data_IF_729245908680
#
_entry.id   IF_729245908680
#
_cell.length_a   1.000
_cell.length_b   1.000
_cell.length_c   1.000
_cell.angle_alpha   90.00
_cell.angle_beta   90.00
_cell.angle_gamma   90.00
#
_symmetry.space_group_name_H-M   'P 1'
#
loop_
_entity.id
_entity.type
_entity.pdbx_description
1 polymer ?
#
# COMPACT_ATOMS: atom_id res chain seq x y z
N UNK A 1 -33.49 32.13 -43.15
CA UNK A 1 -32.57 31.34 -42.84
C UNK A 1 -33.13 31.18 -41.78
N UNK A 2 -32.97 30.08 -41.16
CA UNK A 2 -33.73 29.93 -39.65
C UNK A 2 -33.57 27.77 -39.79
N UNK A 3 -32.75 27.74 -39.05
CA UNK A 3 -31.77 26.37 -39.06
C UNK A 3 -33.48 24.83 -38.95
N UNK A 4 -32.67 24.21 -39.39
CA UNK A 4 -33.28 22.49 -39.63
C UNK A 4 -33.67 21.99 -37.93
N UNK A 5 -34.61 21.26 -37.84
CA UNK A 5 -34.27 19.75 -36.13
C UNK A 5 -33.00 19.33 -36.28
N UNK A 6 -32.15 19.00 -35.05
CA UNK A 6 -31.32 18.79 -34.40
C UNK A 6 -31.66 17.01 -34.28
N UNK A 7 -30.96 15.95 -35.06
CA UNK A 7 -31.70 14.66 -34.85
C UNK A 7 -31.04 14.01 -33.67
N UNK A 8 -30.21 14.76 -32.79
CA UNK A 8 -29.62 14.45 -31.88
C UNK A 8 -29.75 15.08 -30.30
N UNK A 9 -31.22 15.19 -29.81
CA UNK A 9 -31.78 15.10 -28.76
C UNK A 9 -32.14 14.11 -28.00
N UNK A 10 -31.52 13.91 -26.90
CA UNK A 10 -31.79 12.39 -26.24
C UNK A 10 -32.74 12.85 -24.86
N UNK A 11 -33.83 13.97 -24.58
CA UNK A 11 -34.22 14.20 -23.72
C UNK A 11 -35.79 14.91 -24.07
N UNK A 12 -36.57 13.97 -25.23
CA UNK A 12 -37.56 14.38 -25.63
C UNK A 12 -38.37 13.43 -24.73
N UNK A 13 -39.28 13.97 -23.47
CA UNK A 13 -40.01 12.34 -22.89
C UNK A 13 -41.59 12.88 -22.94
N UNK A 14 -41.77 11.11 -22.92
CA UNK A 14 -43.47 10.65 -22.81
C UNK A 14 -44.60 11.33 -23.60
N UNK A 15 -45.53 10.74 -23.27
CA UNK A 15 -46.02 9.83 -23.01
C UNK A 15 -46.66 8.75 -23.87
N UNK A 16 -47.94 7.92 -23.14
CA UNK A 16 -48.86 6.67 -23.48
C UNK A 16 -48.41 5.43 -24.52
N UNK A 17 -49.15 4.24 -23.38
CA UNK A 17 -49.89 2.91 -23.56
C UNK A 17 -49.24 2.04 -24.08
N UNK A 18 -49.67 0.98 -23.33
CA UNK A 18 -49.18 -0.21 -22.99
C UNK A 18 -50.00 -1.43 -24.12
N UNK A 19 -49.38 -1.94 -25.62
CA UNK A 19 -50.03 -3.04 -25.91
C UNK A 19 -49.90 -4.75 -26.14
N UNK A 20 -50.99 -4.98 -26.56
CA UNK A 20 -51.12 -6.86 -26.02
C UNK A 20 -50.70 -7.86 -26.54
N UNK A 21 -50.62 -9.17 -25.57
CA UNK A 21 -49.84 -10.57 -25.89
C UNK A 21 -51.04 -11.28 -26.85
N UNK A 22 -50.90 -11.37 -28.01
CA UNK A 22 -51.77 -12.10 -29.19
C UNK A 22 -50.80 -13.56 -29.43
N UNK A 23 -51.56 -14.42 -29.55
CA UNK A 23 -50.94 -15.91 -30.30
C UNK A 23 -50.83 -16.63 -31.41
N UNK A 24 -50.19 -17.38 -31.71
CA UNK A 24 -49.97 -18.22 -33.32
C UNK A 24 -49.43 -18.29 -34.06
N UNK A 25 -48.86 -19.39 -34.87
CA UNK A 25 -47.34 -19.63 -35.38
C UNK A 25 -47.40 -20.17 -37.40
N UNK A 26 -46.30 -20.49 -37.62
CA UNK A 26 -45.37 -21.30 -37.51
C UNK A 26 -44.29 -21.00 -39.03
N UNK A 27 -43.57 -22.02 -39.74
CA UNK A 27 -42.46 -23.22 -39.30
C UNK A 27 -41.17 -22.90 -39.32
N UNK A 28 -40.51 -24.35 -38.86
CA UNK A 28 -38.84 -24.80 -39.03
C UNK A 28 -37.60 -24.15 -39.26
N UNK A 29 -36.81 -25.22 -37.61
CA UNK A 29 -35.72 -25.10 -38.27
C UNK A 29 -34.63 -26.05 -36.71
N UNK A 30 -34.71 -27.22 -36.87
CA UNK A 30 -33.61 -28.02 -35.88
C UNK A 30 -32.14 -27.12 -35.44
N UNK A 31 -31.99 -27.77 -34.25
CA UNK A 31 -31.78 -29.48 -33.74
C UNK A 31 -31.43 -29.39 -32.17
N UNK A 32 -32.26 -30.26 -31.60
CA UNK A 32 -31.37 -31.18 -30.01
C UNK A 32 -32.09 -32.49 -30.62
N UNK A 33 -31.26 -33.75 -29.86
CA UNK A 33 -30.57 -33.62 -28.12
C UNK A 33 -29.07 -34.68 -28.53
N UNK A 34 -28.25 -35.48 -27.05
CA UNK A 34 -29.34 -35.52 -25.97
C UNK A 34 -28.08 -35.60 -24.61
N UNK A 35 -28.71 -35.59 -23.37
CA UNK A 35 -28.09 -35.82 -21.97
C UNK A 35 -27.56 -37.03 -21.77
N UNK A 36 -26.31 -36.59 -21.26
CA UNK A 36 -25.99 -37.56 -20.28
C UNK A 36 -25.22 -36.82 -18.75
N UNK A 37 -26.03 -37.27 -17.79
CA UNK A 37 -25.53 -36.77 -16.59
C UNK A 37 -24.40 -37.87 -16.22
N UNK A 38 -23.70 -37.34 -15.09
CA UNK A 38 -22.81 -38.17 -13.92
C UNK A 38 -23.08 -37.20 -12.70
N UNK A 39 -23.53 -37.51 -11.70
CA UNK A 39 -23.76 -37.07 -10.58
C UNK A 39 -22.24 -37.82 -9.83
N UNK A 40 -21.41 -36.68 -8.69
CA UNK A 40 -20.37 -37.13 -7.84
C UNK A 40 -20.24 -35.82 -7.12
N UNK A 41 -21.43 -35.21 -6.22
CA UNK A 41 -20.94 -34.65 -4.54
C UNK A 41 -19.26 -35.51 -3.95
N UNK A 42 -18.29 -34.63 -3.88
CA UNK A 42 -17.83 -34.38 -2.43
C UNK A 42 -18.00 -33.08 -1.30
N UNK A 43 -18.21 -32.93 -0.61
CA UNK A 43 -18.19 -31.88 0.80
C UNK A 43 -17.15 -31.12 1.41
N UNK A 44 -17.26 -30.03 1.50
CA UNK A 44 -16.59 -29.06 2.09
C UNK A 44 -15.04 -29.67 2.87
N UNK A 45 -14.00 -29.32 1.85
CA UNK A 45 -12.77 -29.10 2.96
C UNK A 45 -11.80 -28.51 2.42
N UNK A 46 -11.42 -27.18 3.12
CA UNK A 46 -10.06 -26.46 3.11
C UNK A 46 -8.93 -27.16 3.37
N UNK A 47 -7.86 -27.37 1.98
CA UNK A 47 -6.67 -28.37 2.12
C UNK A 47 -5.46 -27.22 2.71
N UNK A 48 -5.50 -26.92 3.73
CA UNK A 48 -4.28 -25.76 4.04
C UNK A 48 -2.84 -26.32 3.92
N UNK A 49 -2.28 -26.04 2.62
CA UNK A 49 -0.66 -26.23 1.94
C UNK A 49 -0.55 -26.59 1.30
N UNK A 50 -0.60 -25.85 -0.28
CA UNK A 50 -0.31 -25.83 -1.01
C UNK A 50 0.56 -24.91 -1.86
N UNK A 51 2.20 -24.77 -2.04
CA UNK A 51 2.72 -24.06 -2.95
C UNK A 51 2.49 -22.97 -3.97
N UNK A 52 2.82 -21.43 -3.74
CA UNK A 52 2.41 -20.96 -5.18
C UNK A 52 2.69 -21.61 -7.06
N UNK A 53 2.33 -22.47 -7.12
CA UNK A 53 1.93 -22.24 -8.45
C UNK A 53 1.89 -21.39 -9.24
N UNK A 54 2.74 -21.22 -10.14
CA UNK A 54 2.54 -20.21 -10.81
C UNK A 54 0.85 -20.55 -12.24
N UNK A 55 0.00 -19.72 -12.26
CA UNK A 55 -1.03 -20.13 -12.40
C UNK A 55 -1.82 -18.75 -13.35
N UNK A 56 -1.39 -19.55 -14.39
CA UNK A 56 -2.06 -18.34 -15.51
C UNK A 56 -3.72 -17.75 -15.18
N UNK A 57 -3.40 -16.36 -15.48
CA UNK A 57 -5.13 -15.44 -15.13
C UNK A 57 -5.78 -16.40 -16.18
N UNK A 58 -7.15 -17.02 -15.13
CA UNK A 58 -7.83 -16.89 -15.11
C UNK A 58 -8.86 -15.62 -15.84
N UNK A 59 -9.42 -15.98 -17.62
CA UNK A 59 -10.17 -14.87 -18.34
C UNK A 59 -11.20 -14.30 -17.05
N UNK A 60 -11.35 -12.92 -16.94
CA UNK A 60 -12.72 -12.40 -16.28
C UNK A 60 -13.81 -12.72 -16.55
N UNK A 61 -14.68 -13.69 -16.10
CA UNK A 61 -15.98 -14.00 -16.03
C UNK A 61 -17.15 -12.09 -16.62
N UNK A 62 -17.47 -12.55 -17.94
CA UNK A 62 -17.88 -10.59 -18.27
C UNK A 62 -19.43 -10.79 -16.59
N UNK A 63 -18.77 -9.68 -15.98
CA UNK A 63 -19.62 -8.91 -14.54
C UNK A 63 -19.13 -9.58 -13.15
N UNK A 64 -17.99 -10.30 -13.09
CA UNK A 64 -17.29 -10.46 -11.82
C UNK A 64 -16.31 -9.32 -11.13
N UNK A 65 -16.25 -8.86 -10.10
CA UNK A 65 -15.91 -7.73 -10.11
C UNK A 65 -14.52 -8.63 -10.01
N UNK A 66 -13.35 -8.33 -10.67
CA UNK A 66 -11.94 -8.19 -10.66
C UNK A 66 -11.26 -8.36 -9.32
N UNK A 67 -10.90 -9.24 -8.29
CA UNK A 67 -10.05 -9.18 -7.33
C UNK A 67 -9.25 -9.92 -7.53
N UNK A 68 -7.80 -8.79 -6.87
CA UNK A 68 -6.60 -9.64 -7.39
C UNK A 68 -6.03 -10.74 -6.15
N UNK A 69 -5.99 -11.93 -7.17
CA UNK A 69 -5.69 -13.10 -6.47
C UNK A 69 -4.47 -12.89 -5.54
N UNK A 70 -3.36 -12.24 -6.10
CA UNK A 70 -2.07 -11.69 -5.79
C UNK A 70 -1.63 -11.15 -5.47
N UNK A 71 -0.87 -10.69 -4.46
CA UNK A 71 -0.19 -9.40 -4.31
C UNK A 71 0.29 -8.18 -5.31
N UNK A 72 -0.07 -7.23 -5.79
CA UNK A 72 0.50 -6.55 -7.13
C UNK A 72 2.15 -6.44 -6.54
N UNK A 73 2.92 -6.45 -7.50
CA UNK A 73 4.35 -6.29 -7.02
C UNK A 73 4.71 -4.20 -6.89
N UNK A 74 4.25 -3.84 -7.15
CA UNK A 74 4.28 -2.48 -6.83
C UNK A 74 3.95 -2.14 -5.49
N UNK A 75 3.14 -2.88 -4.72
CA UNK A 75 2.29 -3.32 -2.99
C UNK A 75 3.45 -3.80 -2.48
N UNK A 76 4.08 -5.17 -3.23
CA UNK A 76 5.29 -5.71 -2.63
C UNK A 76 6.45 -4.76 -2.13
N UNK A 77 6.82 -3.90 -3.43
CA UNK A 77 7.98 -2.90 -3.38
C UNK A 77 7.45 -2.00 -2.52
N UNK A 78 6.73 -1.68 -2.55
CA UNK A 78 5.87 -0.29 -1.06
C UNK A 78 6.35 -1.32 -0.15
N UNK A 79 5.72 -2.40 0.32
CA UNK A 79 5.93 -3.17 1.26
C UNK A 79 7.47 -3.13 2.05
N UNK A 80 8.14 -3.57 1.35
CA UNK A 80 10.31 -3.33 1.37
C UNK A 80 10.66 -2.80 1.93
N UNK A 81 10.00 -1.68 1.02
CA UNK A 81 10.86 0.12 1.09
C UNK A 81 10.33 0.17 2.58
N UNK A 82 9.19 0.27 3.05
CA UNK A 82 8.63 0.15 4.82
C UNK A 82 9.72 -0.52 5.26
N UNK A 83 9.90 -1.66 5.27
CA UNK A 83 10.92 -2.56 5.90
C UNK A 83 12.37 -1.90 6.21
N UNK A 84 12.59 -1.27 5.18
CA UNK A 84 14.16 -0.96 4.82
C UNK A 84 14.37 0.48 5.75
N UNK A 85 13.11 1.49 5.65
CA UNK A 85 12.90 2.34 6.24
C UNK A 85 13.05 2.17 7.87
N UNK A 86 11.89 1.45 8.03
CA UNK A 86 11.85 1.00 9.32
C UNK A 86 12.89 0.54 9.96
N UNK A 87 13.90 -0.33 9.49
CA UNK A 87 14.68 -1.05 9.80
C UNK A 87 15.99 -0.34 10.29
N UNK A 88 16.10 0.91 9.28
CA UNK A 88 17.52 2.09 9.35
C UNK A 88 16.96 2.80 10.77
N UNK A 89 15.60 3.05 11.07
CA UNK A 89 15.14 3.84 11.91
C UNK A 89 14.71 3.19 13.25
N UNK A 90 15.17 1.88 13.17
CA UNK A 90 15.33 0.91 14.55
C UNK A 90 17.04 0.30 14.75
N UNK A 91 17.56 0.87 13.27
CA UNK A 91 19.29 0.99 13.63
C UNK A 91 19.61 2.22 14.13
N UNK A 92 19.10 2.86 14.05
CA UNK A 92 19.00 4.50 14.75
C UNK A 92 19.06 4.50 16.29
N UNK A 93 17.83 4.01 16.41
CA UNK A 93 17.50 4.08 18.08
C UNK A 93 18.33 3.36 18.65
N UNK A 94 18.70 1.86 18.49
CA UNK A 94 19.58 1.06 18.62
C UNK A 94 21.15 1.92 19.41
N UNK A 95 21.34 2.58 18.18
CA UNK A 95 22.69 3.37 18.10
C UNK A 95 22.59 4.90 19.42
N UNK A 96 21.39 5.01 19.59
CA UNK A 96 21.05 6.21 20.47
C UNK A 96 21.31 5.71 22.25
N UNK A 97 20.65 4.06 22.04
CA UNK A 97 21.12 3.53 23.29
C UNK A 97 22.78 3.12 23.73
N UNK A 98 23.32 2.67 22.76
CA UNK A 98 24.25 2.55 22.93
C UNK A 98 25.41 3.68 22.67
N UNK A 99 25.32 5.08 22.04
CA UNK A 99 25.78 6.03 22.74
C UNK A 99 25.46 6.71 23.66
N UNK A 100 24.11 6.58 24.30
CA UNK A 100 24.35 7.05 25.56
C UNK A 100 25.06 5.91 26.86
N UNK A 101 25.08 4.53 26.60
CA UNK A 101 25.90 4.22 27.83
C UNK A 101 27.01 4.51 27.52
N UNK A 102 27.51 4.34 26.32
CA UNK A 102 29.08 4.92 26.17
C UNK A 102 29.24 6.00 26.84
N UNK A 103 28.88 7.03 26.43
CA UNK A 103 29.13 8.83 27.21
C UNK A 103 28.95 8.47 28.89
N UNK A 104 28.05 7.86 29.38
CA UNK A 104 27.77 7.41 30.77
C UNK A 104 28.74 7.10 31.50
N UNK A 105 29.01 5.70 30.90
CA UNK A 105 30.80 5.27 31.23
C UNK A 105 31.53 6.02 31.56
N UNK A 106 31.86 7.11 30.54
CA UNK A 106 32.96 7.31 30.42
C UNK A 106 32.71 9.01 31.51
N UNK A 107 31.19 9.36 31.81
CA UNK A 107 31.38 10.80 32.75
C UNK A 107 31.81 10.14 33.70
N UNK A 108 30.98 8.55 34.17
CA UNK A 108 31.85 8.06 35.71
C UNK A 108 33.31 7.89 35.67
N UNK A 109 33.57 7.65 34.79
CA UNK A 109 35.31 7.47 35.01
C UNK A 109 35.87 8.90 35.08
N UNK A 110 35.88 10.08 34.77
CA UNK A 110 35.85 11.60 35.17
C UNK A 110 35.70 11.91 35.85
N UNK A 111 34.77 10.87 36.99
CA UNK A 111 34.25 12.06 38.00
C UNK A 111 33.12 13.08 38.00
N UNK A 112 32.48 12.85 36.77
CA UNK A 112 31.34 13.86 36.54
C UNK A 112 30.08 13.62 36.77
N UNK A 113 29.99 13.58 38.08
CA UNK A 113 28.81 12.88 39.09
C UNK A 113 27.78 13.90 38.76
N UNK A 114 27.03 14.05 37.57
CA UNK A 114 25.63 14.48 37.35
C UNK A 114 25.04 14.11 35.70
N UNK A 115 25.61 13.03 34.91
CA UNK A 115 25.75 13.40 33.75
C UNK A 115 23.77 12.06 33.25
N UNK A 116 23.20 11.84 34.41
CA UNK A 116 21.83 11.20 33.83
C UNK A 116 21.07 11.46 32.92
N UNK A 117 21.39 13.07 32.41
CA UNK A 117 21.36 13.49 31.18
C UNK A 117 21.55 12.89 29.80
N UNK A 118 22.81 12.45 29.55
CA UNK A 118 23.02 11.67 28.90
C UNK A 118 22.53 10.27 28.31
N UNK A 119 21.94 8.95 29.49
CA UNK A 119 20.72 8.38 29.54
C UNK A 119 19.88 8.97 29.05
N UNK A 120 19.13 10.13 29.77
CA UNK A 120 17.89 10.64 29.26
C UNK A 120 17.93 10.66 28.03
N UNK A 121 18.65 11.58 27.41
CA UNK A 121 18.26 12.01 26.34
C UNK A 121 18.28 10.97 25.24
N UNK A 122 19.19 9.31 25.80
CA UNK A 122 19.56 8.25 24.62
C UNK A 122 17.93 7.45 24.35
N UNK A 123 17.45 7.21 26.12
CA UNK A 123 15.80 6.95 26.19
C UNK A 123 15.09 7.27 25.09
N UNK A 124 15.28 9.19 25.46
CA UNK A 124 14.35 9.57 24.06
C UNK A 124 14.47 9.68 23.06
N UNK A 125 15.77 9.89 22.90
CA UNK A 125 16.15 9.19 21.24
C UNK A 125 15.88 7.96 20.44
N UNK A 126 16.21 6.83 21.92
CA UNK A 126 14.91 5.48 21.26
C UNK A 126 13.92 5.58 21.57
N UNK A 127 13.41 6.14 21.84
CA UNK A 127 11.86 6.12 22.04
C UNK A 127 11.14 6.78 20.51
N UNK A 128 11.57 7.87 20.02
CA UNK A 128 11.34 8.60 19.04
C UNK A 128 11.71 8.01 17.78
N UNK A 129 12.89 7.74 18.05
CA UNK A 129 13.70 6.57 16.28
C UNK A 129 13.07 5.12 16.35
N UNK A 130 12.77 4.09 17.92
CA UNK A 130 12.42 3.12 18.03
C UNK A 130 10.86 3.53 17.59
N UNK A 131 9.74 4.41 18.07
CA UNK A 131 8.49 4.86 17.40
C UNK A 131 8.34 4.74 15.86
N UNK A 132 9.29 5.87 15.63
CA UNK A 132 9.52 5.78 13.55
C UNK A 132 10.03 4.31 13.79
N UNK A 133 10.54 3.43 13.84
CA UNK A 133 10.82 2.15 13.26
C UNK A 133 9.70 1.66 13.11
N UNK A 134 8.76 1.42 14.02
CA UNK A 134 7.37 0.65 14.27
C UNK A 134 6.80 1.29 13.79
N UNK A 135 6.51 2.78 13.50
CA UNK A 135 5.79 3.45 12.40
C UNK A 135 5.42 2.60 11.18
N UNK A 136 6.93 2.56 10.60
CA UNK A 136 7.07 1.56 9.13
C UNK A 136 6.98 0.14 9.47
N UNK A 137 7.13 -0.73 10.45
CA UNK A 137 7.50 -1.91 10.35
C UNK A 137 6.16 -2.52 10.66
N UNK A 138 5.35 -1.99 11.21
CA UNK A 138 3.65 -2.55 11.42
C UNK A 138 3.05 -2.40 10.13
N UNK A 139 2.70 -1.10 9.62
CA UNK A 139 1.78 -1.34 8.30
C UNK A 139 2.61 -2.62 7.25
N UNK A 140 3.86 -2.28 7.36
CA UNK A 140 4.55 -3.22 6.27
C UNK A 140 4.53 -4.77 6.44
N UNK A 141 4.52 -4.97 7.71
CA UNK A 141 4.00 -6.55 8.28
C UNK A 141 2.47 -6.88 7.89
N UNK A 142 1.40 -5.93 7.90
CA UNK A 142 0.05 -5.94 7.61
C UNK A 142 -0.43 -6.01 6.09
N UNK A 143 0.85 -5.78 5.04
CA UNK A 143 0.40 -5.66 3.97
C UNK A 143 -0.09 -7.11 3.05
N UNK A 144 -0.16 -7.98 3.92
CA UNK A 144 -0.49 -9.67 3.80
C UNK A 144 -1.92 -9.65 3.44
N UNK A 145 -2.35 -9.36 4.86
CA UNK A 145 -3.95 -9.37 5.51
C UNK A 145 -4.59 -8.52 5.53
N UNK A 146 -4.22 -6.96 5.77
CA UNK A 146 -4.20 -5.74 6.25
C UNK A 146 -5.53 -4.86 4.68
N UNK A 147 -6.65 -4.16 5.63
CA UNK A 147 -7.36 -3.52 4.89
C UNK A 147 -7.02 -2.16 4.21
N UNK A 148 -7.89 -1.23 3.91
CA UNK A 148 -7.69 -0.15 3.26
C UNK A 148 -6.92 1.00 4.93
N UNK A 149 -7.12 0.75 6.12
CA UNK A 149 -6.48 1.14 7.36
C UNK A 149 -4.95 1.14 6.91
N UNK A 150 -4.16 -0.41 6.61
CA UNK A 150 -3.28 -0.74 6.51
C UNK A 150 -2.15 0.14 4.95
N UNK A 151 -3.15 0.58 4.21
CA UNK A 151 -2.61 1.51 3.08
C UNK A 151 -2.59 2.52 3.99
N UNK A 152 -3.62 3.33 4.29
CA UNK A 152 -3.43 4.91 4.49
C UNK A 152 -2.42 4.84 5.66
N UNK A 153 -2.19 4.01 6.51
CA UNK A 153 -1.16 4.17 8.02
C UNK A 153 0.23 3.90 6.87
N UNK A 154 0.58 2.90 5.65
CA UNK A 154 1.73 3.31 4.86
C UNK A 154 1.90 4.68 4.35
N UNK A 155 0.64 5.01 3.67
CA UNK A 155 1.20 6.27 2.87
C UNK A 155 1.59 7.82 4.18
N UNK A 156 0.75 7.72 5.46
CA UNK A 156 0.87 8.26 6.68
C UNK A 156 2.60 8.19 6.76
N UNK A 157 2.95 6.80 6.76
CA UNK A 157 4.25 6.58 7.26
C UNK A 157 4.91 6.71 6.32
N UNK A 158 5.16 6.85 5.19
CA UNK A 158 6.01 7.17 3.93
C UNK A 158 6.12 8.83 4.33
N UNK A 159 4.73 9.48 4.04
CA UNK A 159 4.64 11.04 4.34
C UNK A 159 5.21 11.18 5.60
N UNK A 160 5.23 11.08 6.75
CA UNK A 160 6.35 11.36 7.49
C UNK A 160 8.09 11.16 7.40
N UNK A 161 8.17 10.22 6.42
CA UNK A 161 9.73 9.52 6.32
C UNK A 161 10.02 10.60 4.91
N UNK A 162 9.86 11.40 4.34
CA UNK A 162 9.63 12.64 3.77
C UNK A 162 10.23 13.79 4.39
N UNK A 163 9.81 13.80 5.51
CA UNK A 163 9.85 15.45 6.02
C UNK A 163 11.52 15.09 6.42
N UNK A 164 12.00 14.38 7.08
CA UNK A 164 13.29 14.44 7.53
C UNK A 164 14.04 14.71 6.32
N UNK A 165 14.57 14.04 5.11
CA UNK A 165 15.62 14.02 4.40
C UNK A 165 14.81 15.48 3.07
N UNK A 166 13.57 15.87 3.17
CA UNK A 166 13.27 17.77 2.93
C UNK A 166 14.08 18.60 3.79
N UNK A 167 13.81 18.43 4.91
CA UNK A 167 14.16 19.43 6.23
C UNK A 167 16.03 19.67 5.88
N UNK A 168 16.40 18.13 6.18
CA UNK A 168 18.15 17.60 5.28
C UNK A 168 18.61 18.89 4.22
N UNK A 169 17.92 18.75 3.32
CA UNK A 169 17.83 19.06 2.09
C UNK A 169 18.16 20.65 1.74
N UNK A 170 17.07 20.92 2.84
CA UNK A 170 16.89 23.03 2.72
C UNK A 170 18.12 22.80 3.87
N UNK A 171 18.53 22.60 5.03
CA UNK A 171 19.13 22.70 5.66
C UNK A 171 20.58 22.72 4.90
N UNK A 172 21.30 21.79 3.87
CA UNK A 172 22.31 21.65 3.35
C UNK A 172 22.30 22.96 2.16
N UNK A 173 21.30 23.57 1.94
CA UNK A 173 21.49 24.63 1.33
C UNK A 173 21.65 25.84 1.55
N UNK A 174 21.40 26.12 2.67
CA UNK A 174 21.78 26.64 3.98
C UNK A 174 23.43 26.86 4.35
N UNK A 175 24.03 26.08 4.30
CA UNK A 175 25.43 25.88 4.58
C UNK A 175 26.10 26.73 3.07
N UNK A 176 26.77 28.08 4.00
CA UNK A 176 27.91 28.26 3.32
C UNK A 176 28.96 28.25 3.46
N UNK A 177 29.68 27.35 2.69
CA UNK A 177 31.54 26.76 2.28
C UNK A 177 31.77 26.32 3.34
N UNK A 178 32.09 25.15 4.06
CA UNK A 178 33.32 24.92 5.01
C UNK A 178 33.33 23.63 5.66
N UNK A 179 31.55 23.54 6.07
CA UNK A 179 31.01 22.80 7.19
C UNK A 179 30.10 21.60 6.14
N UNK A 180 30.40 20.92 5.15
CA UNK A 180 29.21 20.11 4.57
C UNK A 180 29.65 18.55 4.81
N UNK A 181 28.71 18.34 6.31
CA UNK A 181 28.48 17.32 7.02
C UNK A 181 27.47 16.18 6.04
N UNK A 182 26.60 16.83 5.31
CA UNK A 182 25.27 16.61 4.59
C UNK A 182 25.57 15.93 3.44
N UNK A 183 25.60 15.12 2.87
CA UNK A 183 25.57 14.58 1.50
C UNK A 183 24.42 14.84 0.67
N UNK A 184 23.78 16.02 -0.03
CA UNK A 184 22.76 16.54 -0.21
C UNK A 184 21.93 14.91 -1.48
N UNK A 185 23.02 14.45 -2.19
CA UNK A 185 22.12 13.47 -2.98
C UNK A 185 21.72 11.85 -2.16
N UNK A 186 22.40 11.72 -0.99
CA UNK A 186 21.63 10.99 -0.22
C UNK A 186 20.17 11.54 0.70
N UNK A 187 20.15 12.44 0.87
CA UNK A 187 18.97 13.07 1.37
C UNK A 187 17.53 13.23 0.01
N UNK A 188 18.10 13.14 -0.78
CA UNK A 188 17.30 13.13 -2.18
C UNK A 188 17.07 11.72 -2.23
N UNK A 189 18.06 10.89 -2.21
CA UNK A 189 17.85 9.25 -2.58
C UNK A 189 16.86 9.19 -1.90
N UNK A 190 16.96 9.20 -0.35
CA UNK A 190 16.13 9.16 0.32
C UNK A 190 14.97 9.38 0.29
N UNK A 191 14.46 11.20 0.03
CA UNK A 191 13.49 11.34 0.06
C UNK A 191 12.84 10.32 -1.33
N UNK A 192 12.82 10.54 -2.41
CA UNK A 192 12.96 9.55 -3.87
C UNK A 192 11.73 8.33 -3.34
N UNK A 193 12.82 7.20 -2.51
CA UNK A 193 12.01 6.05 -1.86
C UNK A 193 11.16 5.97 -1.45
N UNK A 194 10.62 7.41 -0.38
CA UNK A 194 9.53 7.11 0.57
C UNK A 194 8.18 7.85 -0.65
N UNK A 195 8.92 8.97 -1.60
CA UNK A 195 7.84 9.33 -2.76
C UNK A 195 7.21 8.15 -3.30
N UNK A 196 8.08 7.34 -3.51
CA UNK A 196 7.74 5.91 -4.64
C UNK A 196 6.93 5.55 -3.87
N UNK A 197 7.50 5.21 -2.33
CA UNK A 197 6.44 4.15 -1.36
C UNK A 197 4.84 4.63 -1.48
N UNK A 198 4.80 6.25 -1.24
CA UNK A 198 3.81 7.19 -1.51
C UNK A 198 2.52 6.71 -2.77
N UNK A 199 3.42 6.70 -3.75
CA UNK A 199 2.55 6.73 -5.20
C UNK A 199 2.32 5.24 -5.23
N UNK A 200 3.47 4.28 -4.83
CA UNK A 200 2.76 2.92 -5.27
C UNK A 200 1.80 2.24 -4.05
N UNK A 201 1.75 2.85 -3.31
CA UNK A 201 0.17 2.63 -2.50
C UNK A 201 -0.75 3.56 -2.96
N UNK A 202 -0.49 4.44 -3.08
CA UNK A 202 -1.98 5.66 -3.98
C UNK A 202 -2.32 5.00 -5.21
N UNK A 203 -1.77 4.65 -5.80
CA UNK A 203 -2.46 3.60 -7.46
C UNK A 203 -3.41 3.16 -7.12
N UNK A 204 -4.41 2.69 -8.56
CA UNK A 204 -5.95 1.69 -8.51
C UNK A 204 -5.23 0.20 -8.10
N UNK A 205 -3.89 -0.26 -8.77
CA UNK A 205 -3.91 -1.77 -8.05
C UNK A 205 -3.44 -1.76 -6.48
N UNK A 206 -3.06 -0.80 -5.89
CA UNK A 206 -2.85 -0.98 -5.01
C UNK A 206 -4.37 -1.02 -3.87
N UNK A 207 -5.51 0.20 -4.42
CA UNK A 207 -6.22 -0.13 -3.76
C UNK A 207 -7.63 -1.17 -4.02
N UNK A 208 -7.10 -1.95 -5.23
CA UNK A 208 -7.78 -2.66 -5.42
C UNK A 208 -7.46 -4.40 -4.20
N UNK A 209 -6.37 -4.39 -4.49
CA UNK A 209 -5.81 -4.63 -3.24
C UNK A 209 -6.38 -5.15 -1.74
N UNK A 210 -6.06 -3.78 -1.28
CA UNK A 210 -6.57 -3.77 0.29
C UNK A 210 -8.06 -3.32 0.39
N UNK A 211 -8.59 -3.35 -0.88
CA UNK A 211 -10.29 -3.71 -0.87
C UNK A 211 -10.86 -4.60 -1.24
N UNK A 212 -10.27 -5.59 -1.39
CA UNK A 212 -10.37 -7.05 -1.63
C UNK A 212 -11.78 -7.67 -0.94
N UNK A 213 -12.50 -8.52 -1.26
CA UNK A 213 -13.65 -8.88 0.32
C UNK A 213 -12.63 -9.97 1.37
N UNK A 214 -12.68 -10.02 2.28
CA UNK A 214 -11.67 -10.98 3.22
C UNK A 214 -13.16 -11.68 4.25
N UNK A 215 -13.28 -12.72 3.45
CA UNK A 215 -14.26 -13.38 4.06
C UNK A 215 -14.35 -15.01 3.23
#
# INVERSE_FOLDING_TARGET
>A
MSNPPDPNNPYASGPYGPPPYGQTPPPYGQQAPPPYGYGQQPPPGMQPGMPPGYGYPQAPYPGAPWVPYEMPGQVVAARVMLFVAGSLWGLVAVAFIIAGLAVDDMADDLGANGTGGALIIALVGFVIFGGMSALHIVPATQFGHGGQGTRVTAIVAASVNTVLPALGFLGSMAQTYGTRTQNPALMMIWAATAIVTIVFCSNRQAGAWFNRPRH
#
